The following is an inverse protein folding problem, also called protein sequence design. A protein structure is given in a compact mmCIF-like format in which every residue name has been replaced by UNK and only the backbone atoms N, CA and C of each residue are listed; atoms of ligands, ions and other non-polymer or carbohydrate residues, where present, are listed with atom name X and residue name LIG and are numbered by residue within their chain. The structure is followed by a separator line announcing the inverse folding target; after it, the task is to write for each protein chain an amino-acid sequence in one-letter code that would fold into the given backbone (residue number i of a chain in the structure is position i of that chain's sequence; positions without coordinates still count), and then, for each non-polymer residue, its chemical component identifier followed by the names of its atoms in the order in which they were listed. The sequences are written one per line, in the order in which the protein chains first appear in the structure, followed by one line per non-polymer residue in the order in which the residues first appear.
data_IF_424793975679
#
_entry.id   IF_424793975679
#
_cell.length_a   1.000
_cell.length_b   1.000
_cell.length_c   1.000
_cell.angle_alpha   90.00
_cell.angle_beta   90.00
_cell.angle_gamma   90.00
#
_symmetry.space_group_name_H-M   'P 1'
#
loop_
_entity.id
_entity.type
_entity.pdbx_description
1 polymer ?
#
# COMPACT_ATOMS: atom_id res chain seq x y z
N UNK A 1 -3.41 -27.74 9.34
CA UNK A 1 -1.96 -27.97 9.77
C UNK A 1 -1.00 -27.17 8.68
N UNK A 2 0.21 -27.04 8.74
CA UNK A 2 1.43 -26.58 8.13
C UNK A 2 2.08 -27.80 7.98
N UNK A 3 2.75 -27.25 6.64
CA UNK A 3 3.74 -27.99 6.02
C UNK A 3 5.06 -27.07 5.90
N UNK A 4 6.12 -27.71 6.02
CA UNK A 4 7.38 -27.26 6.23
C UNK A 4 8.42 -27.96 5.52
N UNK A 5 9.03 -27.21 4.71
CA UNK A 5 9.89 -27.99 3.76
C UNK A 5 11.32 -26.76 3.82
N UNK A 6 12.06 -27.54 4.02
CA UNK A 6 13.73 -27.09 3.66
C UNK A 6 14.31 -27.28 2.65
N UNK A 7 14.78 -26.78 2.42
CA UNK A 7 15.52 -26.38 0.71
C UNK A 7 17.06 -26.29 0.97
N UNK A 8 17.38 -26.55 -0.22
CA UNK A 8 18.78 -26.17 -0.34
C UNK A 8 19.46 -26.09 -2.06
N UNK A 9 20.40 -25.27 -2.18
CA UNK A 9 20.97 -25.58 -3.38
C UNK A 9 21.46 -26.91 -3.85
N UNK A 10 22.37 -26.99 -4.35
CA UNK A 10 22.94 -28.14 -4.54
C UNK A 10 24.32 -27.84 -4.67
N UNK A 11 25.04 -26.68 -4.49
CA UNK A 11 26.09 -26.25 -4.49
C UNK A 11 27.42 -25.80 -3.44
N UNK A 12 28.55 -25.69 -3.02
CA UNK A 12 29.07 -24.59 -2.23
C UNK A 12 28.95 -25.76 -0.45
N UNK A 13 28.51 -24.47 0.47
CA UNK A 13 28.22 -24.62 1.73
C UNK A 13 26.81 -25.66 2.01
N UNK A 14 25.94 -25.81 0.70
CA UNK A 14 24.44 -25.98 0.87
C UNK A 14 24.44 -28.00 0.61
N UNK A 15 25.51 -27.78 -0.08
CA UNK A 15 25.45 -29.46 -0.02
C UNK A 15 25.94 -30.15 1.40
N UNK A 16 25.87 -29.54 2.35
CA UNK A 16 26.35 -30.38 3.99
C UNK A 16 24.92 -30.96 4.06
N UNK A 17 25.46 -32.48 4.69
CA UNK A 17 24.34 -33.47 4.82
C UNK A 17 23.31 -32.76 6.39
N UNK A 18 22.46 -32.81 5.54
CA UNK A 18 21.16 -32.67 6.75
C UNK A 18 21.08 -31.02 6.77
N UNK A 19 21.72 -30.02 6.05
CA UNK A 19 21.25 -28.39 6.09
C UNK A 19 19.69 -28.34 6.03
N UNK A 20 19.15 -29.06 5.03
CA UNK A 20 17.42 -28.76 4.48
C UNK A 20 16.80 -29.45 6.08
N UNK A 21 17.25 -30.50 6.72
CA UNK A 21 16.72 -31.04 7.39
C UNK A 21 16.67 -29.38 8.84
N UNK A 22 17.75 -28.78 8.88
CA UNK A 22 18.39 -28.26 10.15
C UNK A 22 17.47 -26.35 9.89
N UNK A 23 17.60 -26.69 8.56
CA UNK A 23 16.44 -25.06 8.42
C UNK A 23 15.47 -25.10 8.49
N UNK A 24 14.35 -26.59 8.58
CA UNK A 24 12.92 -27.29 8.54
C UNK A 24 12.85 -27.31 10.00
N UNK A 25 13.92 -27.77 10.75
CA UNK A 25 14.14 -27.70 12.02
C UNK A 25 13.64 -26.49 13.09
N UNK A 26 14.50 -25.16 12.25
CA UNK A 26 14.78 -23.96 13.01
C UNK A 26 13.26 -23.06 12.75
N UNK A 27 12.63 -23.64 12.02
CA UNK A 27 11.20 -22.81 11.87
C UNK A 27 10.23 -23.44 12.17
N UNK A 28 10.12 -25.10 12.30
CA UNK A 28 9.51 -25.31 13.32
C UNK A 28 9.46 -25.14 14.80
N UNK A 29 10.69 -25.05 14.96
CA UNK A 29 10.36 -24.95 16.50
C UNK A 29 10.17 -23.29 16.79
N UNK A 30 10.88 -22.19 15.98
CA UNK A 30 9.64 -21.08 16.09
C UNK A 30 8.30 -20.92 16.01
N UNK A 31 8.00 -21.37 14.86
CA UNK A 31 6.05 -21.73 15.07
C UNK A 31 6.07 -22.27 16.19
N UNK A 32 6.56 -23.29 16.58
CA UNK A 32 6.23 -23.51 18.18
C UNK A 32 6.48 -23.09 19.07
N UNK A 33 7.68 -22.45 19.59
CA UNK A 33 7.98 -21.31 21.14
C UNK A 33 7.91 -20.34 20.72
N UNK A 34 7.69 -19.78 19.81
CA UNK A 34 7.07 -18.04 19.49
C UNK A 34 5.55 -18.01 19.42
N UNK A 35 5.07 -18.81 18.75
CA UNK A 35 3.81 -18.58 18.09
C UNK A 35 3.01 -19.90 18.75
N UNK A 36 3.34 -20.41 20.02
CA UNK A 36 2.67 -21.68 20.76
C UNK A 36 1.83 -22.83 19.85
N UNK A 37 1.83 -22.65 18.04
CA UNK A 37 1.71 -24.22 17.62
C UNK A 37 2.52 -25.20 17.50
N UNK A 38 1.21 -26.01 18.26
CA UNK A 38 1.41 -27.36 18.42
C UNK A 38 2.19 -28.13 17.45
N UNK A 39 3.23 -29.44 17.73
CA UNK A 39 3.74 -30.03 16.69
C UNK A 39 3.10 -30.69 16.33
N UNK A 40 1.82 -31.06 16.93
CA UNK A 40 1.34 -32.56 16.09
C UNK A 40 0.24 -31.70 14.66
N UNK A 41 0.49 -30.23 14.80
CA UNK A 41 -0.30 -29.46 13.21
C UNK A 41 1.23 -28.89 12.91
N UNK A 42 2.04 -29.56 12.69
CA UNK A 42 3.76 -29.12 11.88
C UNK A 42 4.51 -30.31 11.38
N UNK A 43 4.43 -30.27 9.77
CA UNK A 43 4.38 -31.71 9.35
C UNK A 43 6.22 -30.82 8.83
N UNK A 44 7.11 -31.79 8.39
CA UNK A 44 8.40 -31.73 7.75
C UNK A 44 8.70 -32.73 6.47
N UNK A 45 9.32 -31.83 6.03
CA UNK A 45 9.70 -32.27 4.26
C UNK A 45 10.95 -32.18 4.11
N UNK A 46 12.07 -32.72 4.29
CA UNK A 46 13.65 -32.19 3.82
C UNK A 46 13.05 -32.22 2.00
N UNK A 47 13.85 -31.08 1.67
CA UNK A 47 13.94 -31.26 -0.59
C UNK A 47 15.36 -30.85 -0.25
N UNK A 48 15.73 -31.39 -1.65
CA UNK A 48 16.91 -30.63 -2.36
C UNK A 48 16.84 -29.52 -3.08
N UNK A 49 15.92 -29.11 -3.49
CA UNK A 49 15.59 -27.91 -4.46
C UNK A 49 14.28 -27.89 -4.44
N UNK A 50 13.62 -26.27 -4.32
CA UNK A 50 12.67 -25.76 -4.20
C UNK A 50 11.57 -26.08 -5.35
N UNK A 51 10.97 -26.45 -5.31
CA UNK A 51 9.39 -27.08 -6.52
C UNK A 51 10.07 -26.16 -7.84
N UNK A 52 9.92 -24.59 -7.84
CA UNK A 52 10.38 -23.93 -8.33
C UNK A 52 11.75 -22.66 -8.12
N UNK A 53 12.46 -23.07 -8.82
CA UNK A 53 13.70 -23.16 -8.51
C UNK A 53 14.12 -21.85 -8.90
N UNK A 54 15.09 -21.33 -8.81
CA UNK A 54 15.85 -20.02 -9.06
C UNK A 54 16.76 -20.63 -9.43
N UNK A 55 17.65 -19.56 -10.79
CA UNK A 55 18.61 -20.69 -11.15
C UNK A 55 19.70 -20.96 -10.39
N UNK A 56 20.32 -22.03 -10.51
CA UNK A 56 21.65 -22.66 -9.80
C UNK A 56 22.90 -23.02 -10.22
N UNK A 57 22.93 -22.02 -11.23
CA UNK A 57 24.00 -21.69 -11.87
C UNK A 57 24.82 -20.08 -11.25
N UNK A 58 23.87 -19.10 -11.13
CA UNK A 58 25.08 -18.02 -10.22
C UNK A 58 24.99 -18.02 -8.58
N UNK A 59 25.19 -17.23 -7.99
CA UNK A 59 25.41 -17.15 -6.77
C UNK A 59 24.19 -16.28 -5.72
N UNK A 60 23.67 -15.43 -6.69
CA UNK A 60 22.33 -15.20 -6.46
C UNK A 60 20.78 -15.94 -6.68
N UNK A 61 20.49 -16.87 -7.90
CA UNK A 61 19.94 -18.03 -7.35
C UNK A 61 19.96 -19.36 -6.44
N UNK A 62 20.97 -19.53 -6.02
CA UNK A 62 21.68 -20.32 -5.15
C UNK A 62 21.35 -19.88 -3.84
N UNK A 63 21.30 -18.36 -3.51
CA UNK A 63 20.55 -18.15 -2.11
C UNK A 63 19.21 -18.12 -2.41
N UNK A 64 18.70 -17.70 -3.38
CA UNK A 64 17.36 -18.07 -3.49
C UNK A 64 16.44 -19.24 -3.34
N UNK A 65 17.62 -20.66 -3.68
CA UNK A 65 17.05 -22.02 -3.55
C UNK A 65 17.33 -22.03 -2.09
N UNK A 66 18.63 -22.01 -1.51
CA UNK A 66 18.54 -21.93 0.31
C UNK A 66 17.59 -21.02 1.20
N UNK A 67 16.04 -21.82 0.95
CA UNK A 67 15.11 -21.42 1.40
C UNK A 67 14.28 -22.34 2.38
N UNK A 68 13.50 -22.29 3.20
CA UNK A 68 12.02 -23.10 3.96
C UNK A 68 10.80 -22.43 3.07
N UNK A 69 10.17 -23.80 2.33
CA UNK A 69 9.43 -23.02 1.95
C UNK A 69 8.08 -23.45 3.09
N UNK A 70 6.73 -22.94 3.16
CA UNK A 70 5.62 -22.92 4.39
C UNK A 70 4.39 -23.10 3.17
N UNK A 71 3.69 -24.45 3.60
CA UNK A 71 2.67 -24.51 2.57
C UNK A 71 1.80 -24.60 3.48
N UNK A 72 -0.12 -25.05 3.29
CA UNK A 72 -0.96 -24.89 4.01
C UNK A 72 -2.45 -25.42 3.31
N UNK A 73 -2.78 -25.92 3.32
CA UNK A 73 -4.19 -26.50 2.89
C UNK A 73 -5.56 -25.62 2.91
N UNK A 74 -4.94 -24.75 4.29
CA UNK A 74 -5.99 -23.56 4.57
C UNK A 74 -5.34 -22.63 3.95
N UNK A 75 -5.97 -21.76 2.66
CA UNK A 75 -5.76 -20.48 2.25
C UNK A 75 -5.76 -19.27 3.22
N UNK A 76 -6.29 -19.25 4.16
CA UNK A 76 -6.61 -18.45 5.04
C UNK A 76 -5.46 -18.08 5.82
N UNK A 77 -4.50 -19.47 5.65
CA UNK A 77 -3.29 -19.47 6.57
C UNK A 77 -1.90 -18.35 6.12
N UNK A 78 -2.29 -18.57 5.22
CA UNK A 78 -0.98 -18.52 3.65
C UNK A 78 -1.56 -17.12 3.33
N UNK A 79 -2.65 -16.81 3.61
CA UNK A 79 -2.92 -15.08 2.82
C UNK A 79 -2.03 -14.11 3.50
N UNK A 80 -1.58 -12.83 2.51
CA UNK A 80 -0.60 -12.11 2.86
C UNK A 80 -1.51 -11.34 3.68
N UNK A 81 -0.88 -11.14 4.70
CA UNK A 81 -1.45 -10.08 5.77
C UNK A 81 -1.57 -8.65 5.13
N UNK A 82 -2.61 -8.11 4.84
CA UNK A 82 -2.22 -6.49 4.33
C UNK A 82 -2.98 -5.43 5.38
N UNK A 83 -1.38 -5.13 5.80
CA UNK A 83 -1.75 -4.23 6.86
C UNK A 83 -1.92 -2.74 6.44
N UNK A 84 -2.97 -2.33 6.23
CA UNK A 84 -3.15 -1.29 5.94
C UNK A 84 -2.87 -0.46 7.52
N UNK A 85 -1.51 0.35 6.77
CA UNK A 85 -1.59 1.73 7.66
C UNK A 85 -2.31 2.82 7.09
N UNK A 86 -3.14 2.92 8.07
CA UNK A 86 -4.10 4.53 7.49
C UNK A 86 -3.37 5.40 8.00
N UNK A 87 -2.49 6.44 7.06
CA UNK A 87 -1.89 7.64 7.89
C UNK A 87 -2.62 8.45 7.47
N UNK A 88 -3.09 8.99 8.26
CA UNK A 88 -3.90 10.12 8.66
C UNK A 88 -3.23 11.05 8.50
N UNK A 89 -3.39 12.58 7.19
CA UNK A 89 -2.30 13.27 7.41
C UNK A 89 -3.43 14.58 6.62
N UNK A 90 -3.51 15.65 7.61
CA UNK A 90 -4.21 16.70 7.36
C UNK A 90 -3.86 17.74 6.38
N UNK A 91 -4.05 18.31 4.74
CA UNK A 91 -3.92 18.74 4.24
C UNK A 91 -4.82 20.31 3.64
N UNK A 92 -4.32 21.30 4.32
CA UNK A 92 -3.50 21.54 5.01
C UNK A 92 -3.38 21.66 6.62
N UNK A 93 -1.82 20.82 7.15
CA UNK A 93 -1.74 20.95 8.44
C UNK A 93 -2.49 22.18 9.31
N UNK A 94 -2.44 22.93 9.01
CA UNK A 94 -3.18 23.64 9.98
C UNK A 94 -3.89 24.31 9.59
N UNK A 95 -4.98 25.46 10.49
CA UNK A 95 -5.92 26.25 10.01
C UNK A 95 -5.52 27.56 10.36
N UNK A 96 -5.30 28.93 9.82
CA UNK A 96 -5.16 30.16 10.40
C UNK A 96 -6.84 30.84 10.29
N UNK A 97 -6.99 31.21 11.58
CA UNK A 97 -8.65 32.23 12.11
C UNK A 97 -7.84 33.81 12.27
N UNK A 98 -8.58 33.73 11.46
CA UNK A 98 -8.45 35.54 11.13
C UNK A 98 -10.31 36.20 12.29
N UNK A 99 -9.59 36.72 13.43
CA UNK A 99 -10.66 37.39 14.06
C UNK A 99 -10.66 38.88 13.54
N UNK A 100 -11.90 39.65 13.14
CA UNK A 100 -11.95 40.35 12.68
C UNK A 100 -13.30 41.72 13.40
N UNK A 101 -12.59 42.35 14.32
CA UNK A 101 -13.48 43.34 14.71
C UNK A 101 -13.99 44.45 14.06
N UNK A 102 -15.73 44.48 13.87
CA UNK A 102 -15.88 45.78 13.00
C UNK A 102 -17.04 46.42 13.77
N UNK A 103 -16.88 46.19 14.77
CA UNK A 103 -17.80 47.37 15.92
C UNK A 103 -16.99 48.24 16.18
N UNK A 104 -17.57 49.49 16.69
CA UNK A 104 -16.60 50.61 17.56
C UNK A 104 -16.54 50.18 18.93
N UNK A 105 -17.84 49.54 19.64
CA UNK A 105 -18.00 48.87 20.94
C UNK A 105 -16.78 48.71 21.36
N UNK A 106 -16.58 48.50 22.44
CA UNK A 106 -15.73 47.72 23.52
C UNK A 106 -16.01 46.24 23.78
N UNK A 107 -15.47 45.61 23.63
CA UNK A 107 -15.42 44.73 24.12
C UNK A 107 -14.99 43.99 26.21
N UNK A 108 -15.96 43.58 26.32
CA UNK A 108 -15.77 43.30 27.85
C UNK A 108 -15.29 41.63 27.83
N UNK A 109 -15.31 40.69 26.94
CA UNK A 109 -15.06 39.56 26.79
C UNK A 109 -15.07 38.53 25.52
N UNK A 110 -14.34 37.82 25.12
CA UNK A 110 -14.67 37.10 23.80
C UNK A 110 -14.20 35.75 24.28
N UNK A 111 -14.36 34.71 23.31
CA UNK A 111 -14.14 33.24 23.31
C UNK A 111 -14.36 32.84 21.96
N UNK A 112 -13.50 32.02 21.07
CA UNK A 112 -13.54 31.31 20.14
C UNK A 112 -13.40 29.87 20.49
N UNK A 113 -14.15 29.05 19.98
CA UNK A 113 -14.08 27.16 19.99
C UNK A 113 -13.89 26.93 18.69
N UNK A 114 -13.46 25.89 18.50
CA UNK A 114 -12.96 24.80 17.60
C UNK A 114 -13.57 23.32 17.84
N UNK A 115 -14.85 23.18 17.14
CA UNK A 115 -15.33 21.87 17.86
C UNK A 115 -15.92 21.10 16.61
N UNK A 116 -16.57 19.72 16.70
CA UNK A 116 -17.18 19.23 15.64
C UNK A 116 -18.01 18.01 16.46
N UNK A 117 -19.21 17.82 16.30
CA UNK A 117 -20.17 16.76 17.13
C UNK A 117 -20.25 17.54 18.76
N UNK A 118 -20.70 18.38 18.91
CA UNK A 118 -20.23 18.87 20.15
C UNK A 118 -19.00 18.84 21.33
N UNK A 119 -17.85 18.21 20.33
CA UNK A 119 -16.46 17.85 21.11
C UNK A 119 -16.01 19.11 20.46
N UNK A 120 -15.26 19.91 21.63
CA UNK A 120 -14.45 20.90 21.16
C UNK A 120 -13.22 20.48 21.04
N UNK A 121 -12.25 20.90 20.01
CA UNK A 121 -10.61 20.80 20.35
C UNK A 121 -9.63 21.39 20.97
N UNK A 122 -10.18 23.18 20.42
CA UNK A 122 -9.55 23.72 21.08
C UNK A 122 -10.41 25.32 20.93
N UNK A 123 -9.84 26.24 22.37
CA UNK A 123 -10.48 27.03 22.46
C UNK A 123 -9.54 28.23 22.87
N UNK A 124 -10.19 29.46 22.77
CA UNK A 124 -9.31 30.87 22.91
C UNK A 124 -10.06 31.60 23.43
N UNK A 125 -9.55 32.10 24.80
CA UNK A 125 -10.49 32.94 25.31
C UNK A 125 -9.69 34.80 25.46
N UNK A 126 -9.95 35.80 25.81
CA UNK A 126 -9.34 37.10 25.62
C UNK A 126 -10.72 37.88 26.62
N UNK A 127 -9.94 39.02 27.22
CA UNK A 127 -10.52 40.82 27.49
C UNK A 127 -10.67 41.83 26.66
N UNK A 128 -11.63 42.73 26.23
CA UNK A 128 -11.04 43.72 26.08
C UNK A 128 -10.81 43.44 24.35
N UNK A 129 -10.06 44.13 23.40
CA UNK A 129 -9.87 44.04 22.03
C UNK A 129 -9.10 42.66 21.25
N UNK A 130 -9.84 42.64 20.23
CA UNK A 130 -9.68 41.14 20.00
C UNK A 130 -8.16 41.69 19.00
N UNK A 131 -7.31 40.62 19.18
CA UNK A 131 -5.64 40.67 18.69
C UNK A 131 -5.95 40.11 16.97
N UNK A 132 -4.86 41.48 16.46
CA UNK A 132 -4.91 41.18 15.00
C UNK A 132 -3.75 40.40 14.79
N UNK A 133 -3.61 39.29 15.54
CA UNK A 133 -2.37 38.28 15.03
C UNK A 133 -3.62 37.33 14.55
N UNK A 134 -3.16 36.16 13.58
CA UNK A 134 -4.28 35.38 13.52
C UNK A 134 -3.99 34.00 14.66
N UNK A 135 -4.68 33.02 15.07
CA UNK A 135 -4.68 32.21 15.44
C UNK A 135 -4.01 30.75 14.97
N UNK A 136 -3.65 30.53 14.67
CA UNK A 136 -2.76 28.93 14.40
C UNK A 136 -3.82 27.58 14.99
N UNK A 137 -4.06 26.70 14.60
CA UNK A 137 -4.19 25.66 14.97
C UNK A 137 -4.48 24.51 14.24
N UNK A 138 -3.30 24.05 14.76
CA UNK A 138 -3.02 22.60 14.14
C UNK A 138 -3.85 21.43 14.24
N UNK A 139 -4.31 20.41 13.22
CA UNK A 139 -5.58 19.82 12.92
C UNK A 139 -5.01 18.80 13.25
N UNK A 140 -5.55 18.15 14.59
CA UNK A 140 -4.83 17.06 15.44
C UNK A 140 -5.65 15.94 14.64
N UNK A 141 -4.44 15.18 14.28
CA UNK A 141 -4.89 13.47 12.72
C UNK A 141 -4.78 12.48 14.02
N UNK A 142 -4.60 12.78 15.16
CA UNK A 142 -4.36 11.08 16.17
C UNK A 142 -6.20 11.28 16.76
N UNK A 143 -7.05 12.49 17.21
CA UNK A 143 -8.08 12.63 17.52
C UNK A 143 -9.06 12.05 16.78
N UNK A 144 -10.10 12.20 17.11
CA UNK A 144 -11.16 11.21 16.49
C UNK A 144 -12.22 12.68 16.14
N UNK A 145 -11.46 13.14 15.23
CA UNK A 145 -12.02 14.09 13.57
C UNK A 145 -13.50 12.97 12.71
N UNK A 146 -14.16 13.22 13.07
CA UNK A 146 -15.51 12.82 12.33
C UNK A 146 -15.35 12.87 10.71
N UNK A 147 -14.87 12.12 10.07
CA UNK A 147 -14.94 12.21 8.53
C UNK A 147 -16.21 12.71 7.93
N UNK A 148 -16.26 13.74 6.94
CA UNK A 148 -17.21 14.21 6.34
C UNK A 148 -18.27 15.42 7.25
N UNK A 149 -18.18 15.41 8.65
CA UNK A 149 -18.52 16.36 9.49
C UNK A 149 -18.18 17.48 9.44
N UNK A 150 -18.44 18.76 9.50
CA UNK A 150 -17.78 19.94 9.14
C UNK A 150 -16.72 20.34 10.76
N UNK A 151 -16.05 20.87 10.93
CA UNK A 151 -15.69 21.79 11.87
C UNK A 151 -16.68 23.24 12.11
N UNK A 152 -16.68 23.41 13.22
CA UNK A 152 -17.29 24.32 13.46
C UNK A 152 -16.57 25.50 14.32
N UNK A 153 -16.07 26.77 13.66
CA UNK A 153 -15.86 27.46 14.70
C UNK A 153 -16.45 28.64 14.98
N UNK A 154 -16.75 28.59 16.15
CA UNK A 154 -17.53 29.26 16.86
C UNK A 154 -16.95 31.12 17.80
N UNK A 155 -17.25 32.00 17.23
CA UNK A 155 -16.81 33.37 18.09
C UNK A 155 -17.82 34.25 18.83
N UNK A 156 -17.70 33.87 19.92
CA UNK A 156 -18.73 34.04 21.32
C UNK A 156 -18.02 35.64 21.36
N UNK A 157 -18.80 36.71 21.46
CA UNK A 157 -18.58 37.57 22.02
C UNK A 157 -19.67 38.43 23.00
N UNK A 158 -19.15 39.69 24.01
CA UNK A 158 -19.91 40.43 25.07
C UNK A 158 -18.83 41.48 25.22
N UNK A 159 -20.09 42.73 25.04
CA UNK A 159 -19.41 44.10 24.91
C UNK A 159 -19.76 44.66 26.20
N UNK A 160 -19.17 45.58 26.47
CA UNK A 160 -19.38 46.56 27.55
C UNK A 160 -20.54 46.94 28.26
N UNK A 161 -21.73 46.65 27.52
CA UNK A 161 -23.06 47.00 27.80
C UNK A 161 -24.08 45.36 27.94
N UNK A 162 -23.07 44.46 27.72
CA UNK A 162 -23.59 43.34 27.98
C UNK A 162 -24.22 42.51 27.00
N UNK A 163 -24.23 43.13 26.07
CA UNK A 163 -25.11 42.73 24.30
C UNK A 163 -23.84 41.23 24.20
N UNK A 164 -24.81 40.36 23.62
CA UNK A 164 -23.98 38.96 23.52
C UNK A 164 -24.04 38.91 21.61
N UNK A 165 -23.05 38.72 21.17
CA UNK A 165 -22.86 38.20 19.46
C UNK A 165 -22.38 36.55 19.57
N UNK A 166 -22.87 36.10 18.38
CA UNK A 166 -22.60 34.75 18.24
C UNK A 166 -22.35 34.52 16.95
N UNK A 167 -20.96 33.95 16.66
CA UNK A 167 -20.96 34.40 15.11
C UNK A 167 -20.16 32.99 15.05
N UNK A 168 -21.07 31.87 13.89
CA UNK A 168 -20.37 30.58 13.79
C UNK A 168 -20.10 30.85 11.89
N UNK A 169 -18.91 29.79 11.75
CA UNK A 169 -18.33 29.12 10.24
C UNK A 169 -18.03 28.10 10.40
N UNK A 170 -18.49 27.30 9.47
CA UNK A 170 -18.07 25.83 9.20
C UNK A 170 -17.27 25.72 8.02
N UNK A 171 -16.54 24.66 8.47
CA UNK A 171 -15.45 24.32 7.80
C UNK A 171 -15.18 22.92 7.20
N UNK A 172 -15.66 22.34 6.14
CA UNK A 172 -16.34 21.07 5.27
C UNK A 172 -14.74 20.42 5.30
N UNK A 173 -14.83 19.03 5.82
CA UNK A 173 -13.70 18.08 5.65
C UNK A 173 -14.13 17.78 4.69
N UNK A 174 -12.92 16.95 3.56
CA UNK A 174 -12.97 15.56 2.73
C UNK A 174 -12.04 14.86 2.89
N UNK A 175 -12.68 13.94 3.14
CA UNK A 175 -11.32 12.35 3.90
C UNK A 175 -11.05 12.31 2.26
N UNK A 176 -10.15 11.87 1.89
CA UNK A 176 -9.23 10.90 0.45
C UNK A 176 -8.99 9.85 1.69
N UNK A 177 -9.65 8.89 1.15
CA UNK A 177 -9.19 7.42 1.81
C UNK A 177 -8.07 6.82 0.84
N UNK A 178 -7.30 5.80 1.08
CA UNK A 178 -6.22 5.27 0.07
C UNK A 178 -7.09 4.64 -0.69
N UNK A 179 -8.27 4.18 -0.90
CA UNK A 179 -8.90 3.99 -2.10
C UNK A 179 -9.40 4.94 -3.04
N UNK A 180 -9.42 6.46 -2.44
CA UNK A 180 -9.58 7.56 -3.49
C UNK A 180 -8.03 8.06 -3.93
N UNK A 181 -7.41 7.76 -3.36
CA UNK A 181 -5.56 8.00 -3.77
C UNK A 181 -5.07 7.14 -4.90
N UNK A 182 -5.81 5.60 -4.77
CA UNK A 182 -5.61 4.74 -6.06
C UNK A 182 -6.41 5.28 -7.88
N UNK A 183 -7.44 6.33 -7.71
CA UNK A 183 -7.97 6.82 -8.26
C UNK A 183 -7.56 8.29 -8.31
N UNK A 184 -6.42 8.35 -9.43
CA UNK A 184 -6.39 9.53 -9.75
C UNK A 184 -7.01 9.97 -10.97
N UNK A 185 -7.53 11.53 -10.86
CA UNK A 185 -8.14 12.37 -12.20
C UNK A 185 -6.99 13.03 -12.59
N UNK A 186 -6.93 13.23 -13.84
CA UNK A 186 -5.40 13.42 -14.61
C UNK A 186 -6.09 13.59 -16.51
N UNK A 187 -6.10 15.11 -16.19
CA UNK A 187 -6.58 15.05 -18.19
C UNK A 187 -7.85 14.33 -18.37
N UNK A 188 -8.75 15.08 -17.43
CA UNK A 188 -10.24 14.13 -17.93
C UNK A 188 -10.11 12.57 -17.63
N UNK A 189 -9.26 11.61 -16.75
CA UNK A 189 -9.64 10.42 -16.65
C UNK A 189 -9.44 9.68 -15.09
N UNK A 190 -9.93 8.83 -15.28
CA UNK A 190 -9.44 8.02 -13.81
C UNK A 190 -8.32 7.23 -14.50
N UNK A 191 -7.84 7.01 -13.66
CA UNK A 191 -6.41 5.86 -13.30
C UNK A 191 -6.03 4.94 -12.29
N UNK A 192 -6.64 4.20 -12.82
CA UNK A 192 -6.23 2.82 -11.45
C UNK A 192 -5.12 2.26 -12.02
N UNK A 193 -3.84 2.51 -10.63
CA UNK A 193 -2.90 1.16 -10.48
C UNK A 193 -2.69 -0.02 -9.83
N UNK A 194 -2.40 -0.86 -10.47
CA UNK A 194 -2.23 -2.19 -9.49
C UNK A 194 -0.84 -2.90 -10.26
N UNK A 195 -0.30 -3.07 -8.87
CA UNK A 195 0.77 -3.79 -8.75
C UNK A 195 1.20 -4.87 -8.30
N UNK A 196 2.38 -5.52 -8.21
CA UNK A 196 2.72 -6.96 -7.53
C UNK A 196 1.76 -8.27 -8.39
N UNK A 197 1.35 -8.17 -9.41
CA UNK A 197 1.75 -9.99 -10.05
C UNK A 197 3.10 -10.15 -10.19
N UNK A 198 3.25 -10.97 -9.17
CA UNK A 198 4.50 -11.87 -9.13
C UNK A 198 4.85 -12.81 -9.71
N UNK A 199 5.77 -13.12 -10.58
CA UNK A 199 5.91 -13.98 -11.40
C UNK A 199 7.51 -14.76 -10.89
N UNK A 200 7.16 -16.19 -10.45
CA UNK A 200 8.35 -16.95 -10.72
C UNK A 200 9.76 -17.25 -11.22
N UNK A 201 10.68 -17.39 -10.91
CA UNK A 201 12.12 -17.32 -11.84
C UNK A 201 12.06 -17.99 -13.10
N UNK A 202 12.48 -17.23 -13.98
CA UNK A 202 12.33 -17.40 -14.78
C UNK A 202 11.17 -18.13 -15.83
N UNK A 203 9.94 -17.75 -15.49
CA UNK A 203 8.59 -18.22 -16.00
C UNK A 203 7.99 -16.55 -15.99
N UNK A 204 6.98 -17.13 -17.01
CA UNK A 204 6.06 -16.08 -18.00
C UNK A 204 4.61 -16.64 -17.26
N UNK A 205 4.08 -18.06 -16.32
CA UNK A 205 3.03 -18.47 -16.19
C UNK A 205 2.26 -17.63 -15.10
N UNK A 206 1.00 -17.39 -15.29
CA UNK A 206 -0.04 -17.02 -13.72
C UNK A 206 -0.60 -18.01 -13.11
N UNK A 207 0.06 -18.42 -12.10
CA UNK A 207 -0.59 -18.51 -11.12
C UNK A 207 -1.99 -18.70 -10.60
N UNK A 208 -2.32 -19.65 -9.71
CA UNK A 208 -3.76 -19.70 -9.26
C UNK A 208 -3.88 -17.79 -8.70
N UNK A 209 -3.07 -17.45 -8.30
CA UNK A 209 -2.68 -15.72 -7.06
C UNK A 209 -3.09 -15.10 -8.29
N UNK A 210 -2.55 -14.81 -9.39
CA UNK A 210 -2.41 -14.24 -10.66
C UNK A 210 -3.29 -13.92 -11.09
N UNK A 211 -4.41 -15.40 -11.23
CA UNK A 211 -5.60 -15.13 -12.11
C UNK A 211 -6.59 -14.35 -11.16
N UNK A 212 -6.77 -14.43 -10.04
CA UNK A 212 -7.60 -13.90 -9.14
C UNK A 212 -7.72 -12.35 -8.82
N UNK A 213 -5.96 -12.24 -8.94
CA UNK A 213 -6.06 -10.46 -8.59
C UNK A 213 -6.56 -9.85 -10.18
N UNK A 214 -5.93 -11.10 -11.36
CA UNK A 214 -6.37 -10.05 -12.65
C UNK A 214 -8.21 -10.18 -12.35
N UNK A 215 -8.68 -11.11 -12.50
CA UNK A 215 -9.89 -11.02 -12.47
C UNK A 215 -10.81 -9.96 -11.32
N UNK A 216 -10.37 -9.63 -10.67
CA UNK A 216 -10.25 -8.54 -9.62
C UNK A 216 -9.96 -7.48 -10.59
N UNK A 217 -8.81 -7.19 -10.83
CA UNK A 217 -8.46 -5.95 -11.84
C UNK A 217 -9.68 -5.34 -13.37
N UNK A 218 -10.07 -6.93 -13.52
CA UNK A 218 -11.42 -6.76 -14.62
C UNK A 218 -12.33 -5.63 -14.31
N UNK A 219 -12.84 -5.94 -12.83
CA UNK A 219 -14.14 -5.37 -12.84
C UNK A 219 -13.59 -3.87 -12.54
N UNK A 220 -12.64 -3.30 -13.39
CA UNK A 220 -12.52 -1.71 -12.92
C UNK A 220 -12.40 -1.67 -14.30
N UNK A 221 -12.31 -2.59 -15.34
CA UNK A 221 -11.86 -2.42 -16.71
C UNK A 221 -13.46 -1.48 -17.21
N UNK A 222 -13.81 -0.42 -18.08
CA UNK A 222 -14.72 -0.01 -19.02
C UNK A 222 -14.43 -0.47 -20.64
N UNK A 223 -15.48 -0.51 -21.22
CA UNK A 223 -15.22 -0.54 -23.03
C UNK A 223 -14.27 0.54 -23.40
N UNK A 224 -14.26 1.88 -22.46
CA UNK A 224 -13.47 2.77 -23.34
C UNK A 224 -11.89 2.96 -22.10
N UNK A 225 -12.00 1.95 -21.67
CA UNK A 225 -10.64 1.78 -20.93
C UNK A 225 -9.40 1.89 -21.90
N UNK A 226 -8.76 2.24 -21.43
CA UNK A 226 -6.78 2.16 -21.99
C UNK A 226 -5.76 1.75 -21.06
N UNK A 227 -5.49 0.71 -21.21
CA UNK A 227 -4.61 -0.62 -20.27
C UNK A 227 -3.06 -0.18 -21.12
N UNK A 228 -2.08 0.11 -19.73
CA UNK A 228 -1.13 0.23 -19.69
C UNK A 228 -0.12 -1.05 -18.97
N UNK A 229 0.72 -2.21 -19.05
CA UNK A 229 1.04 -3.02 -18.72
C UNK A 229 2.43 -2.84 -18.93
N UNK A 230 3.41 -3.11 -17.48
CA UNK A 230 4.48 -2.86 -17.62
C UNK A 230 4.85 -4.34 -16.86
N UNK A 231 6.63 -4.33 -17.77
CA UNK A 231 6.79 -6.04 -17.16
C UNK A 231 7.87 -5.18 -16.46
N UNK A 232 8.64 -6.24 -15.26
CA UNK A 232 9.82 -5.83 -14.45
C UNK A 232 10.43 -7.07 -14.39
N UNK A 233 11.62 -6.88 -14.72
CA UNK A 233 12.47 -8.55 -14.14
C UNK A 233 13.63 -8.16 -12.75
N UNK A 234 14.14 -9.01 -12.50
CA UNK A 234 15.49 -8.99 -11.25
C UNK A 234 16.75 -8.55 -12.10
N UNK A 235 17.48 -8.16 -11.45
CA UNK A 235 19.17 -8.27 -11.51
C UNK A 235 19.93 -9.17 -12.46
N UNK A 236 18.95 -10.74 -12.77
CA UNK A 236 19.58 -11.78 -12.83
C UNK A 236 19.40 -12.03 -14.71
N UNK A 237 20.29 -12.30 -14.60
CA UNK A 237 19.87 -13.30 -16.19
C UNK A 237 20.45 -11.91 -17.12
N UNK A 238 20.57 -12.34 -18.83
CA UNK A 238 21.26 -11.46 -19.96
C UNK A 238 19.67 -10.26 -20.05
N UNK A 239 20.28 -9.12 -20.29
CA UNK A 239 19.59 -8.16 -20.46
C UNK A 239 18.05 -8.27 -21.20
N UNK A 240 18.85 -8.45 -22.73
CA UNK A 240 17.77 -8.94 -23.87
C UNK A 240 17.00 -9.78 -23.81
N UNK A 241 17.55 -10.71 -22.77
CA UNK A 241 16.74 -12.12 -22.06
C UNK A 241 15.57 -11.62 -21.08
N UNK A 242 15.91 -10.88 -20.44
CA UNK A 242 14.78 -10.26 -19.27
C UNK A 242 14.29 -9.42 -20.00
N UNK A 243 14.44 -8.65 -21.15
CA UNK A 243 13.13 -7.68 -21.97
C UNK A 243 12.12 -8.82 -22.70
N UNK A 244 12.78 -10.07 -23.37
CA UNK A 244 11.47 -10.75 -23.53
C UNK A 244 10.88 -11.65 -22.78
N UNK A 245 11.23 -11.82 -21.61
CA UNK A 245 10.53 -12.63 -20.64
C UNK A 245 9.70 -12.12 -20.20
N UNK A 246 10.16 -10.42 -19.81
CA UNK A 246 9.18 -9.45 -19.50
C UNK A 246 7.86 -8.90 -20.59
N UNK A 247 8.11 -8.81 -21.59
CA UNK A 247 7.59 -9.10 -22.58
C UNK A 247 6.15 -9.96 -22.87
N UNK A 248 6.63 -11.39 -22.81
CA UNK A 248 5.93 -12.43 -22.63
C UNK A 248 4.99 -12.45 -21.33
N UNK A 249 5.44 -12.07 -20.03
CA UNK A 249 4.44 -11.41 -18.72
C UNK A 249 3.49 -10.98 -19.04
N UNK A 250 4.11 -9.92 -19.84
CA UNK A 250 2.79 -8.66 -20.17
C UNK A 250 1.89 -9.38 -21.44
N UNK A 251 2.26 -10.20 -22.25
CA UNK A 251 1.04 -10.77 -22.96
C UNK A 251 -0.18 -11.40 -22.76
N UNK A 252 0.92 -12.62 -21.67
CA UNK A 252 0.04 -13.44 -20.90
C UNK A 252 -1.15 -12.82 -19.53
N UNK A 253 -0.66 -11.87 -19.19
CA UNK A 253 -1.35 -10.44 -18.36
C UNK A 253 -2.95 -10.14 -19.67
N UNK A 254 -2.11 -9.93 -20.58
CA UNK A 254 -3.08 -8.99 -21.24
C UNK A 254 -4.10 -9.98 -22.15
N UNK A 255 -3.88 -11.29 -22.08
CA UNK A 255 -4.57 -12.17 -23.13
C UNK A 255 -5.53 -12.97 -21.87
N UNK A 256 -5.25 -12.64 -20.42
CA UNK A 256 -5.77 -13.00 -18.90
C UNK A 256 -6.73 -12.29 -18.89
N UNK A 257 -6.06 -10.48 -19.11
CA UNK A 257 -7.70 -9.85 -19.14
C UNK A 257 -8.13 -9.66 -19.78
N UNK A 258 -8.18 -10.21 -21.23
CA UNK A 258 -9.02 -10.21 -22.50
C UNK A 258 -9.07 -9.00 -23.18
N UNK A 259 -8.11 -8.11 -22.78
CA UNK A 259 -7.89 -6.72 -23.71
C UNK A 259 -7.63 -6.85 -25.13
N UNK A 260 -7.97 -5.85 -26.13
CA UNK A 260 -7.48 -5.72 -27.16
C UNK A 260 -6.01 -5.00 -27.34
N UNK A 261 -5.29 -5.56 -28.59
CA UNK A 261 -4.15 -4.66 -29.02
C UNK A 261 -4.49 -3.48 -28.89
N UNK A 262 -5.46 -2.96 -29.58
CA UNK A 262 -5.82 -1.45 -30.12
C UNK A 262 -6.10 -0.67 -28.60
N UNK A 263 -6.18 -1.59 -26.99
CA UNK A 263 -6.77 -0.49 -26.43
C UNK A 263 -5.28 -1.14 -25.27
N UNK A 264 -4.31 -1.78 -25.91
CA UNK A 264 -3.43 -2.11 -25.04
C UNK A 264 -2.02 -1.30 -24.93
N UNK A 265 -1.16 -0.65 -23.99
CA UNK A 265 0.39 -0.76 -24.35
C UNK A 265 1.33 -1.50 -23.55
N UNK A 266 2.38 -2.20 -24.20
CA UNK A 266 3.06 -3.45 -23.80
C UNK A 266 4.67 -2.97 -23.47
N UNK A 267 5.13 -2.46 -22.05
CA UNK A 267 6.37 -1.76 -22.14
C UNK A 267 6.76 -3.20 -21.25
N UNK A 268 8.13 -3.64 -21.85
CA UNK A 268 8.67 -4.53 -21.42
C UNK A 268 10.47 -3.88 -20.98
N UNK A 269 10.42 -3.24 -19.90
CA UNK A 269 11.54 -3.02 -18.44
C UNK A 269 12.25 -3.81 -18.73
N UNK A 270 12.05 -4.49 -18.86
CA UNK A 270 13.40 -6.37 -18.10
C UNK A 270 13.91 -5.75 -17.02
N UNK A 271 15.42 -5.75 -16.96
CA UNK A 271 15.88 -5.23 -15.78
C UNK A 271 16.63 -3.88 -15.73
N UNK A 272 16.38 -2.64 -17.12
CA UNK A 272 16.76 -1.52 -16.90
C UNK A 272 16.01 -0.64 -15.85
N UNK A 273 14.92 -0.99 -15.35
CA UNK A 273 14.62 -0.60 -14.11
C UNK A 273 14.24 -1.60 -12.96
N UNK A 274 15.25 -1.64 -11.92
CA UNK A 274 14.93 -2.28 -10.67
C UNK A 274 14.24 -1.63 -9.38
N UNK A 275 13.02 -2.19 -9.38
CA UNK A 275 11.88 -1.55 -8.96
C UNK A 275 12.09 -1.51 -7.27
N UNK A 276 13.03 -2.67 -6.70
CA UNK A 276 13.34 -3.11 -5.40
C UNK A 276 14.59 -3.62 -5.32
N UNK A 277 15.20 -3.93 -4.13
CA UNK A 277 16.36 -3.60 -3.25
C UNK A 277 16.88 -4.93 -4.40
N UNK A 278 17.45 -5.52 -5.28
CA UNK A 278 18.07 -6.86 -5.89
C UNK A 278 19.16 -7.24 -5.38
N UNK A 279 19.96 -6.71 -3.80
CA UNK A 279 20.47 -7.57 -3.32
C UNK A 279 20.53 -8.19 -2.25
N UNK A 280 18.72 -8.49 -2.22
CA UNK A 280 18.65 -9.33 -1.49
C UNK A 280 17.25 -10.49 -2.63
N UNK A 281 17.55 -11.87 -1.72
CA UNK A 281 16.46 -12.37 -2.37
C UNK A 281 14.95 -12.29 -2.55
N UNK A 282 14.57 -11.32 -1.50
CA UNK A 282 13.24 -11.02 -1.02
C UNK A 282 12.58 -9.90 -2.30
N UNK A 283 14.23 -8.77 -2.31
CA UNK A 283 13.54 -7.95 -3.45
C UNK A 283 13.97 -7.98 -4.89
N UNK A 284 14.52 -9.14 -5.32
CA UNK A 284 14.60 -9.78 -6.79
C UNK A 284 13.22 -10.56 -7.04
N UNK A 285 12.82 -11.27 -5.56
CA UNK A 285 11.59 -11.91 -6.46
C UNK A 285 10.69 -10.79 -6.27
N UNK A 286 10.58 -9.54 -5.66
CA UNK A 286 9.52 -8.43 -5.93
C UNK A 286 9.91 -7.70 -7.10
N UNK A 287 10.79 -7.64 -8.07
CA UNK A 287 11.56 -7.37 -9.23
C UNK A 287 10.79 -7.76 -10.26
N UNK A 288 10.66 -9.11 -9.58
CA UNK A 288 9.77 -9.94 -11.11
C UNK A 288 8.10 -9.92 -10.82
N UNK A 289 8.17 -8.47 -11.57
CA UNK A 289 6.23 -8.27 -11.29
C UNK A 289 6.00 -7.68 -12.76
N UNK A 290 4.50 -7.97 -12.74
CA UNK A 290 4.10 -6.45 -13.94
C UNK A 290 3.24 -5.81 -13.14
N UNK A 291 2.84 -5.12 -13.56
CA UNK A 291 2.52 -3.72 -12.92
C UNK A 291 1.20 -3.09 -13.76
N UNK A 292 -0.14 -2.66 -13.97
CA UNK A 292 -0.92 -2.52 -15.02
C UNK A 292 -1.50 -1.29 -14.12
N UNK A 293 -1.95 -0.26 -15.52
CA UNK A 293 -2.49 0.99 -15.18
C UNK A 293 -3.59 0.94 -16.22
N UNK A 294 -4.75 1.48 -15.64
CA UNK A 294 -5.60 1.26 -16.16
C UNK A 294 -6.77 2.80 -16.28
N UNK A 295 -6.32 3.33 -17.62
CA UNK A 295 -7.14 4.72 -17.71
C UNK A 295 -8.55 4.67 -18.67
N UNK A 296 -9.24 5.87 -17.69
CA UNK A 296 -10.59 5.32 -18.19
C UNK A 296 -11.09 6.94 -18.33
N UNK A 297 -11.49 7.13 -19.70
CA UNK A 297 -12.25 8.74 -19.74
C UNK A 297 -13.15 8.71 -18.93
N UNK A 298 -13.45 10.09 -18.35
CA UNK A 298 -14.42 10.60 -17.44
C UNK A 298 -15.56 11.34 -18.85
N UNK A 299 -16.63 10.67 -19.31
CA UNK A 299 -17.38 11.25 -20.18
C UNK A 299 -19.00 10.89 -19.34
#
# INVERSE_FOLDING_TARGET
SVLIIGNNNTSGKDTIEGISEKRANEVANYLHNTWSIPNSRINKVIGKLPKKPSSNTNPLGQAENSRVEIESNSLSLIKPIIKQTIEISANPPSLEINLLETSSDSLASWDVSIEQNGTVFQMYKGTGKIPNQPYLWDIPVNKSIVNEEPIKVKLHAIDTNGNEQTIEKEITLQQLTINKKREEFKDDKKIDRFSLLLFDHNSAELDKKNVDIINTIKSFLSPNSKVIITGYADITGEKLYNQELTRKRCLEVQKKLDIPDSRTDIIPMGSDILLYDNDSPQGRSYSRTVQIQIETPIH
#
